data_IF_382337413150
#
_entry.id   IF_382337413150
#
_cell.length_a   1.000
_cell.length_b   1.000
_cell.length_c   1.000
_cell.angle_alpha   90.00
_cell.angle_beta   90.00
_cell.angle_gamma   90.00
#
_symmetry.space_group_name_H-M   'P 1'
#
loop_
_entity.id
_entity.type
_entity.pdbx_description
1 polymer ?
#
# COMPACT_ATOMS: atom_id res chain seq x y z
N UNK A 1 8.50 9.78 16.29
CA UNK A 1 8.44 8.64 14.84
C UNK A 1 7.46 9.48 14.02
N UNK A 2 8.45 10.26 12.87
CA UNK A 2 7.74 10.74 11.43
C UNK A 2 6.49 9.61 10.77
N UNK A 3 5.53 9.62 11.00
CA UNK A 3 5.37 8.58 10.24
C UNK A 3 3.95 9.15 9.01
N UNK A 4 4.54 9.35 7.85
CA UNK A 4 3.16 9.50 6.83
C UNK A 4 1.98 8.72 6.64
N UNK A 5 0.98 8.46 6.22
CA UNK A 5 0.17 8.19 5.61
C UNK A 5 -0.40 8.26 4.24
N UNK A 6 0.12 7.20 3.12
CA UNK A 6 -0.32 7.02 1.96
C UNK A 6 -1.76 5.95 1.39
N UNK A 7 -2.39 7.01 0.94
CA UNK A 7 -3.50 6.64 -0.03
C UNK A 7 -2.91 5.82 -1.32
N UNK A 8 -3.08 4.40 -1.73
CA UNK A 8 -2.96 3.86 -2.75
C UNK A 8 -3.96 3.22 -3.38
N UNK A 9 -4.57 3.81 -4.10
CA UNK A 9 -5.91 2.93 -5.12
C UNK A 9 -4.99 1.71 -6.26
N UNK A 10 -5.56 0.43 -5.91
CA UNK A 10 -5.24 -1.05 -6.31
C UNK A 10 -6.78 -1.09 -7.43
N UNK A 11 -6.42 -2.03 -8.49
CA UNK A 11 -7.56 -2.24 -9.28
C UNK A 11 -8.50 -2.74 -8.47
N UNK A 12 -9.59 -2.55 -8.68
CA UNK A 12 -10.66 -3.60 -8.24
C UNK A 12 -10.80 -4.87 -8.73
N UNK A 13 -10.39 -5.30 -9.95
CA UNK A 13 -10.20 -6.85 -10.80
C UNK A 13 -9.32 -7.27 -9.94
N UNK A 14 -8.42 -6.76 -8.50
CA UNK A 14 -7.26 -7.39 -8.06
C UNK A 14 -7.55 -8.67 -7.22
N UNK A 15 -6.96 -9.88 -7.37
CA UNK A 15 -7.62 -11.23 -6.34
C UNK A 15 -7.37 -10.90 -4.91
N UNK A 16 -8.23 -10.98 -4.17
CA UNK A 16 -8.15 -11.30 -2.51
C UNK A 16 -7.15 -11.69 -2.34
N UNK A 17 -6.81 -12.60 -2.84
CA UNK A 17 -5.22 -13.25 -2.64
C UNK A 17 -4.31 -12.55 -2.96
N UNK A 18 -3.66 -12.05 -4.03
CA UNK A 18 -2.94 -10.99 -4.62
C UNK A 18 -2.86 -9.82 -3.27
N UNK A 19 -4.41 -9.08 -3.01
CA UNK A 19 -4.55 -8.12 -2.12
C UNK A 19 -3.71 -8.36 -1.05
N UNK A 20 -4.01 -9.47 -1.02
CA UNK A 20 -3.28 -10.05 1.12
C UNK A 20 -2.24 -10.48 1.06
N UNK A 21 -1.72 -11.24 -0.14
CA UNK A 21 -0.17 -10.91 -0.19
C UNK A 21 0.60 -9.59 -0.39
N UNK A 22 0.10 -8.58 -1.02
CA UNK A 22 0.43 -7.25 -1.25
C UNK A 22 0.68 -6.45 0.34
N UNK A 23 -0.68 -6.65 1.12
CA UNK A 23 -0.55 -6.41 2.29
C UNK A 23 0.59 -7.00 3.47
N UNK A 24 1.09 -7.77 2.93
CA UNK A 24 1.99 -8.82 3.81
C UNK A 24 3.33 -8.15 2.93
N UNK A 25 3.67 -8.35 1.84
CA UNK A 25 4.78 -7.69 1.70
C UNK A 25 4.65 -6.23 1.47
N UNK A 26 4.16 -5.89 1.76
CA UNK A 26 4.19 -4.21 2.43
C UNK A 26 4.59 -4.09 3.96
N UNK A 27 3.67 -4.49 4.42
CA UNK A 27 3.60 -4.46 6.25
C UNK A 27 5.02 -5.05 6.49
N UNK A 28 5.78 -6.27 5.59
CA UNK A 28 7.39 -7.06 5.99
C UNK A 28 8.38 -5.91 5.27
N UNK A 29 8.25 -4.41 5.53
CA UNK A 29 8.93 -3.49 4.48
C UNK A 29 9.65 -2.80 6.10
N UNK A 30 10.81 -2.86 6.11
CA UNK A 30 11.43 -1.85 7.08
C UNK A 30 10.98 -0.10 6.78
N UNK A 31 10.63 0.03 7.57
CA UNK A 31 9.75 1.25 7.43
C UNK A 31 8.55 1.40 7.27
N UNK A 32 7.81 0.51 7.04
CA UNK A 32 6.30 0.66 7.03
C UNK A 32 5.59 0.01 8.63
N UNK A 33 4.40 0.85 9.04
CA UNK A 33 4.66 0.68 10.65
C UNK A 33 3.01 -0.35 10.52
N UNK A 34 1.90 0.60 9.24
CA UNK A 34 1.21 -0.36 8.86
C UNK A 34 0.59 -0.54 7.60
N UNK A 35 0.31 -1.43 6.96
CA UNK A 35 -0.59 -1.61 6.10
C UNK A 35 -2.13 -2.27 5.80
N UNK A 36 -3.18 -1.47 5.23
CA UNK A 36 -4.48 -2.06 5.51
C UNK A 36 -5.14 -1.63 4.61
N UNK A 37 -6.12 -2.28 3.67
CA UNK A 37 -6.84 -2.35 3.10
C UNK A 37 -8.32 -1.74 3.70
N UNK A 38 -9.26 -0.79 2.89
CA UNK A 38 -10.75 -0.11 3.94
C UNK A 38 -11.41 -1.75 2.66
N UNK A 39 -11.96 -2.36 3.31
CA UNK A 39 -12.99 -3.11 3.06
C UNK A 39 -14.54 -2.68 3.36
N UNK A 40 -14.80 -1.37 3.61
CA UNK A 40 -16.06 -0.98 4.04
C UNK A 40 -16.71 -0.03 3.22
N UNK A 41 -15.35 1.10 2.61
CA UNK A 41 -15.99 2.06 1.72
C UNK A 41 -15.51 2.00 0.22
N UNK A 42 -14.00 1.16 0.23
CA UNK A 42 -13.61 1.26 -0.83
C UNK A 42 -12.47 0.56 -1.29
N UNK A 43 -12.96 -0.87 -1.66
CA UNK A 43 -12.20 -2.24 -1.34
C UNK A 43 -10.62 -2.52 -2.13
N UNK A 44 -10.86 -1.26 -3.38
CA UNK A 44 -9.55 -0.32 -4.19
C UNK A 44 -8.47 0.28 -3.16
N UNK A 45 -8.85 0.72 -2.42
CA UNK A 45 -8.23 1.72 -1.47
C UNK A 45 -7.26 0.79 -0.28
N UNK A 46 -6.28 0.82 -0.69
CA UNK A 46 -5.31 0.62 0.95
C UNK A 46 -4.44 1.57 1.68
N UNK A 47 -4.31 1.88 3.08
CA UNK A 47 -3.94 2.79 3.62
C UNK A 47 -2.34 2.44 3.90
N UNK A 48 -1.73 2.87 4.01
CA UNK A 48 0.42 2.21 4.22
C UNK A 48 0.44 3.85 4.92
N UNK A 49 0.70 3.25 6.28
CA UNK A 49 1.64 4.14 7.43
C UNK A 49 2.87 3.77 7.35
N UNK A 50 3.76 5.06 7.20
CA UNK A 50 5.32 4.39 6.65
C UNK A 50 6.53 5.21 7.40
N UNK A 51 7.09 5.13 8.04
CA UNK A 51 8.32 6.16 7.99
C UNK A 51 9.02 6.49 7.03
N UNK A 52 8.97 8.09 6.16
CA UNK A 52 9.46 8.45 5.19
C UNK A 52 10.85 8.74 5.38
N UNK A 53 11.77 8.57 6.38
CA UNK A 53 13.46 8.57 6.86
C UNK A 53 13.40 7.39 6.94
N UNK A 54 13.03 6.42 7.03
CA UNK A 54 13.35 4.73 6.73
C UNK A 54 12.72 4.11 5.13
N UNK A 55 11.55 4.50 4.73
CA UNK A 55 11.71 4.18 3.35
C UNK A 55 10.99 5.13 2.27
N UNK A 56 11.02 5.34 1.03
CA UNK A 56 10.41 5.85 0.42
C UNK A 56 9.24 5.51 -0.38
N UNK A 57 8.25 6.83 -0.26
CA UNK A 57 6.85 6.67 -0.94
C UNK A 57 6.99 5.66 -2.18
N UNK A 58 7.87 6.45 -3.06
CA UNK A 58 8.17 5.47 -4.68
C UNK A 58 8.40 4.29 -4.61
N UNK A 59 9.13 3.60 -3.25
CA UNK A 59 9.64 2.37 -3.15
C UNK A 59 8.09 1.22 -2.77
N UNK A 60 7.55 1.95 -1.77
CA UNK A 60 6.36 1.41 -1.88
C UNK A 60 5.39 1.05 -2.78
N UNK A 61 5.08 2.23 -3.89
CA UNK A 61 4.36 2.44 -4.36
C UNK A 61 5.50 1.43 -6.12
N UNK A 62 6.61 0.73 -6.01
CA UNK A 62 6.99 -0.19 -6.73
C UNK A 62 6.69 -1.63 -6.70
N UNK A 63 6.47 -1.42 -5.48
CA UNK A 63 6.69 -2.87 -4.41
C UNK A 63 4.75 -3.22 -4.70
N UNK A 64 4.29 -2.41 -4.97
CA UNK A 64 2.48 -2.29 -5.01
C UNK A 64 2.07 -2.77 -6.83
N UNK A 65 3.16 -1.78 -7.20
CA UNK A 65 2.89 -1.85 -8.61
C UNK A 65 3.66 -3.20 -9.69
N UNK A 66 4.71 -4.49 -9.03
CA UNK A 66 4.64 -5.45 -9.18
C UNK A 66 3.39 -5.92 -8.69
N UNK A 67 2.68 -6.24 -8.13
CA UNK A 67 1.24 -6.99 -8.04
C UNK A 67 0.83 -6.70 -8.73
N UNK A 68 0.45 -5.19 -8.90
CA UNK A 68 -0.59 -4.25 -9.89
C UNK A 68 -0.14 -3.07 -10.39
N UNK A 69 0.27 -3.43 -11.59
CA UNK A 69 0.82 -2.22 -12.25
C UNK A 69 -0.47 -1.23 -12.64
N UNK A 70 -1.30 -1.21 -12.38
CA UNK A 70 -2.19 -0.22 -12.21
C UNK A 70 -2.87 1.01 -11.31
N UNK A 71 -1.66 0.25 -10.44
CA UNK A 71 -1.91 0.82 -8.75
C UNK A 71 -1.77 2.55 -8.87
N UNK A 72 -2.26 2.81 -8.08
CA UNK A 72 -2.35 4.47 -8.19
C UNK A 72 -2.21 5.19 -7.39
N UNK A 73 -0.95 5.99 -6.77
CA UNK A 73 -1.07 6.76 -5.49
C UNK A 73 -1.71 8.06 -5.29
N UNK A 74 -2.79 7.94 -4.39
CA UNK A 74 -4.12 8.80 -4.62
C UNK A 74 -3.97 10.37 -3.60
N UNK A 75 -3.48 9.81 -2.76
CA UNK A 75 -3.34 10.70 -1.62
C UNK A 75 -1.42 10.53 -0.44
N UNK A 76 -1.16 11.68 -0.33
CA UNK A 76 0.03 11.72 0.87
C UNK A 76 -0.22 12.98 1.57
#
# INVERSE_FOLDING_TARGET
>A
MNTADMLIYIHPELDVQKRADLQKTVEGRAGVDCAEFDPRSHNHAMMVRYDPDAIQSMQILDIVRKADPVATMVGM
#
